data_IF_562853164945
#
_entry.id   IF_562853164945
#
_cell.length_a   1.000
_cell.length_b   1.000
_cell.length_c   1.000
_cell.angle_alpha   90.00
_cell.angle_beta   90.00
_cell.angle_gamma   90.00
#
_symmetry.space_group_name_H-M   'P 1'
#
loop_
_entity.id
_entity.type
_entity.pdbx_description
1 polymer ?
#
# COMPACT_ATOMS: atom_id res chain seq x y z
N UNK A 1 4.97 4.36 -21.67
CA UNK A 1 4.40 4.58 -19.88
C UNK A 1 3.43 5.46 -20.17
N UNK A 2 3.13 6.20 -20.87
CA UNK A 2 1.94 7.20 -20.31
C UNK A 2 0.78 6.11 -20.49
N UNK A 3 0.30 5.86 -21.76
CA UNK A 3 -0.78 5.26 -21.70
C UNK A 3 -1.14 4.02 -20.37
N UNK A 4 0.37 3.61 -20.30
CA UNK A 4 -0.16 2.81 -18.65
C UNK A 4 -0.79 3.27 -17.54
N UNK A 5 -0.39 4.61 -17.24
CA UNK A 5 -0.31 4.98 -16.39
C UNK A 5 -2.06 5.66 -16.52
N UNK A 6 -2.26 6.07 -17.59
CA UNK A 6 -3.73 6.55 -18.21
C UNK A 6 -4.60 5.39 -17.70
N UNK A 7 -4.31 4.54 -17.83
CA UNK A 7 -5.12 3.44 -17.31
C UNK A 7 -5.11 3.25 -15.63
N UNK A 8 -4.49 3.74 -15.18
CA UNK A 8 -5.04 3.79 -13.48
C UNK A 8 -5.24 4.96 -13.04
N UNK A 9 -5.72 5.63 -13.40
CA UNK A 9 -6.55 7.26 -12.94
C UNK A 9 -7.53 6.83 -12.26
N UNK A 10 -7.37 7.39 -11.13
CA UNK A 10 -7.91 7.40 -9.88
C UNK A 10 -7.87 5.83 -9.12
N UNK A 11 -7.16 5.24 -9.48
CA UNK A 11 -6.22 4.00 -8.96
C UNK A 11 -5.05 4.10 -7.85
N UNK A 12 -5.06 3.40 -7.20
CA UNK A 12 -3.91 3.14 -6.72
C UNK A 12 -2.81 2.44 -6.51
N UNK A 13 -1.59 2.71 -7.07
CA UNK A 13 -0.65 2.12 -7.25
C UNK A 13 0.87 2.10 -7.24
N UNK A 14 1.62 1.40 -6.97
CA UNK A 14 2.87 1.64 -6.49
C UNK A 14 3.76 2.31 -7.90
N UNK A 15 4.38 2.97 -7.49
CA UNK A 15 5.43 4.07 -8.79
C UNK A 15 6.87 3.84 -7.47
N UNK A 16 7.58 3.75 -8.73
CA UNK A 16 8.93 3.93 -8.16
C UNK A 16 9.70 5.41 -9.33
N UNK A 17 10.02 6.38 -8.03
CA UNK A 17 10.09 7.48 -8.88
C UNK A 17 11.69 8.01 -8.36
N UNK A 18 12.60 7.71 -9.41
CA UNK A 18 14.25 8.08 -9.12
C UNK A 18 14.73 6.45 -8.10
N UNK A 19 14.79 6.89 -7.03
CA UNK A 19 14.81 5.69 -6.27
C UNK A 19 14.18 5.74 -4.98
N UNK A 20 13.03 6.47 -4.94
CA UNK A 20 11.72 5.83 -4.35
C UNK A 20 10.21 5.71 -4.43
N UNK A 21 9.91 4.57 -3.53
CA UNK A 21 8.62 4.03 -3.82
C UNK A 21 7.27 5.00 -3.41
N UNK A 22 6.37 5.33 -4.26
CA UNK A 22 5.22 5.77 -3.76
C UNK A 22 3.58 4.98 -3.86
N UNK A 23 3.14 5.17 -2.76
CA UNK A 23 1.80 4.32 -2.82
C UNK A 23 1.03 5.04 -3.35
N UNK A 24 0.65 5.58 -4.48
CA UNK A 24 0.23 6.93 -5.33
C UNK A 24 -0.98 6.32 -5.79
N UNK A 25 -2.34 7.64 -5.55
CA UNK A 25 -3.17 7.82 -6.16
C UNK A 25 -3.42 8.50 -7.57
N UNK A 26 -3.54 7.38 -8.68
CA UNK A 26 -3.61 8.81 -10.02
C UNK A 26 -4.30 9.79 -10.04
N UNK A 27 -4.29 11.01 -10.45
CA UNK A 27 -5.13 12.09 -10.74
C UNK A 27 -5.34 12.06 -11.93
N UNK A 28 -3.91 12.36 -12.64
CA UNK A 28 -4.32 12.70 -13.84
C UNK A 28 -2.75 12.69 -14.99
N UNK A 29 -2.85 12.67 -16.02
CA UNK A 29 -1.88 12.49 -17.23
C UNK A 29 -1.88 13.81 -18.03
N UNK A 30 -1.27 14.48 -18.07
CA UNK A 30 -0.92 15.42 -18.95
C UNK A 30 0.13 15.68 -19.78
N UNK A 31 -0.22 15.74 -21.32
CA UNK A 31 1.72 15.55 -22.03
C UNK A 31 2.27 14.91 -21.09
N UNK A 32 3.92 15.28 -20.85
CA UNK A 32 4.30 14.62 -19.96
C UNK A 32 4.71 14.22 -18.39
N UNK A 33 3.44 14.74 -18.23
CA UNK A 33 3.06 15.21 -16.47
C UNK A 33 2.43 14.16 -16.04
N UNK A 34 2.67 13.89 -14.50
CA UNK A 34 1.66 12.56 -13.66
C UNK A 34 1.56 13.55 -12.93
N UNK A 35 0.21 13.27 -12.09
CA UNK A 35 0.00 14.13 -11.22
C UNK A 35 -0.49 13.04 -10.77
N UNK A 36 -0.46 13.11 -8.60
CA UNK A 36 -0.58 11.69 -8.31
C UNK A 36 -1.15 12.15 -6.74
N UNK A 37 -1.82 11.38 -5.95
CA UNK A 37 -1.45 12.26 -4.63
C UNK A 37 -0.84 11.06 -3.70
N UNK A 38 -0.51 11.10 -2.44
CA UNK A 38 0.72 9.87 -1.76
C UNK A 38 -0.02 10.94 -0.22
N UNK A 39 0.46 9.60 0.17
CA UNK A 39 0.38 9.83 2.19
C UNK A 39 1.52 9.63 2.31
N UNK A 40 1.82 10.25 3.66
CA UNK A 40 2.66 9.88 4.71
C UNK A 40 2.35 9.90 6.32
N UNK A 41 2.70 9.42 7.03
CA UNK A 41 2.37 9.01 8.49
C UNK A 41 3.56 9.42 9.12
N UNK A 42 3.42 10.22 10.34
CA UNK A 42 4.62 10.56 10.95
C UNK A 42 4.19 9.78 12.68
N UNK A 43 4.79 9.43 12.51
CA UNK A 43 4.55 8.49 13.65
C UNK A 43 4.29 9.29 14.98
N UNK A 44 5.63 9.95 15.01
CA UNK A 44 5.77 10.90 16.27
C UNK A 44 4.76 11.48 16.89
N UNK A 45 4.04 12.76 15.83
CA UNK A 45 2.77 13.15 16.16
C UNK A 45 1.70 12.76 15.40
N UNK A 46 1.68 11.39 15.03
CA UNK A 46 0.53 10.59 14.78
C UNK A 46 -0.22 11.00 13.75
N UNK A 47 0.44 12.19 12.96
CA UNK A 47 -0.45 13.02 11.80
C UNK A 47 -0.08 12.37 10.37
N UNK A 48 -0.94 12.48 9.44
CA UNK A 48 -0.71 11.97 8.44
C UNK A 48 -1.19 13.29 7.22
N UNK A 49 0.34 12.98 6.15
CA UNK A 49 0.33 14.50 5.61
C UNK A 49 -0.43 13.71 4.02
N UNK A 50 -1.52 14.04 3.67
CA UNK A 50 -1.76 13.87 2.33
C UNK A 50 -0.97 14.78 1.14
N UNK A 51 -0.63 14.37 0.32
CA UNK A 51 0.46 15.05 -0.70
C UNK A 51 0.25 15.04 -2.52
N UNK A 52 0.06 16.19 -2.82
CA UNK A 52 -0.11 16.07 -4.43
C UNK A 52 1.08 16.65 -4.54
N UNK A 53 1.73 15.51 -5.83
CA UNK A 53 2.80 16.03 -6.49
C UNK A 53 2.45 15.91 -8.12
N UNK A 54 3.32 16.18 -8.83
CA UNK A 54 3.18 16.19 -10.47
C UNK A 54 4.63 16.13 -10.67
N UNK A 55 4.88 15.05 -11.31
CA UNK A 55 6.88 14.74 -11.72
C UNK A 55 6.64 14.37 -13.15
N UNK A 56 7.79 14.48 -14.22
CA UNK A 56 7.28 14.25 -15.96
C UNK A 56 7.80 12.80 -15.63
N UNK A 57 7.11 12.48 -16.14
CA UNK A 57 6.42 10.84 -16.54
C UNK A 57 7.86 9.91 -16.80
N UNK A 58 8.73 10.83 -17.66
CA UNK A 58 10.03 10.32 -17.71
C UNK A 58 10.80 10.00 -16.46
N UNK A 59 10.82 10.41 -15.44
CA UNK A 59 10.94 10.08 -14.10
C UNK A 59 10.20 8.64 -13.35
N UNK A 60 9.54 8.34 -13.95
CA UNK A 60 8.48 6.99 -13.82
C UNK A 60 9.61 6.23 -13.91
N UNK A 61 10.20 5.02 -13.02
CA UNK A 61 11.16 3.95 -13.67
C UNK A 61 10.54 2.50 -13.26
N UNK A 62 9.39 2.47 -12.56
CA UNK A 62 8.87 1.38 -12.78
C UNK A 62 7.35 1.81 -11.90
N UNK A 63 6.59 0.63 -12.27
CA UNK A 63 4.95 0.36 -11.86
C UNK A 63 4.75 -0.88 -11.22
N UNK A 64 4.54 -0.84 -9.84
CA UNK A 64 4.03 -2.24 -9.33
C UNK A 64 2.21 -1.48 -9.04
N UNK A 65 1.59 -2.91 -9.47
CA UNK A 65 0.28 -2.59 -9.32
C UNK A 65 -0.46 -3.91 -8.10
N UNK A 66 -0.92 -3.00 -7.19
CA UNK A 66 -1.39 -4.14 -6.27
C UNK A 66 -2.69 -4.79 -6.68
N UNK A 67 -2.28 -6.42 -7.20
CA UNK A 67 -3.18 -7.08 -7.36
C UNK A 67 -4.78 -7.15 -6.18
N UNK A 68 -4.08 -7.94 -4.98
CA UNK A 68 -4.82 -8.50 -3.69
C UNK A 68 -4.19 -8.00 -2.83
N UNK A 69 -5.14 -8.00 -1.46
CA UNK A 69 -4.49 -7.72 -0.12
C UNK A 69 -4.65 -8.43 0.89
N UNK A 70 -3.96 -9.54 1.18
CA UNK A 70 -4.30 -10.35 1.97
C UNK A 70 -3.49 -10.48 2.98
N UNK A 71 -4.38 -10.56 3.95
CA UNK A 71 -3.94 -10.39 5.61
C UNK A 71 -2.96 -11.91 5.98
N UNK A 72 -1.87 -10.71 6.55
CA UNK A 72 -0.93 -11.80 7.00
C UNK A 72 -1.01 -11.87 8.42
N UNK A 73 -1.96 -11.25 8.67
CA UNK A 73 -1.95 -11.45 10.30
C UNK A 73 -2.03 -12.64 10.81
N UNK A 74 -0.98 -13.45 10.64
CA UNK A 74 -0.95 -15.30 11.27
C UNK A 74 -1.32 -14.87 12.20
N UNK A 75 -1.65 -14.00 13.09
CA UNK A 75 -2.11 -13.96 14.61
C UNK A 75 -3.56 -13.96 14.80
N UNK A 76 -4.23 -13.39 13.57
CA UNK A 76 -5.30 -13.53 13.24
C UNK A 76 -5.85 -15.08 12.82
N UNK A 77 -5.42 -15.33 11.99
CA UNK A 77 -6.17 -16.83 11.52
C UNK A 77 -4.64 -18.11 12.26
N UNK A 78 -3.91 -18.11 12.46
CA UNK A 78 -2.92 -18.76 13.15
C UNK A 78 -3.24 -19.29 14.58
N UNK A 79 -4.05 -17.72 15.48
CA UNK A 79 -4.38 -17.90 16.74
C UNK A 79 -5.68 -18.84 16.60
N UNK A 80 -6.14 -18.50 15.48
CA UNK A 80 -7.52 -19.03 15.97
C UNK A 80 -7.50 -20.75 15.32
N UNK A 81 -6.40 -21.35 14.60
CA UNK A 81 -6.00 -22.89 15.10
C UNK A 81 -5.43 -22.73 15.75
N UNK A 82 -4.49 -22.57 16.58
CA UNK A 82 -3.34 -22.94 17.61
C UNK A 82 -4.54 -22.99 19.11
N UNK A 83 -5.44 -21.62 18.74
CA UNK A 83 -6.64 -21.68 20.06
C UNK A 83 -7.45 -22.87 20.03
N UNK A 84 -7.73 -23.77 18.90
CA UNK A 84 -8.29 -24.70 18.11
C UNK A 84 -7.99 -25.70 19.10
N UNK A 85 -6.41 -25.92 18.77
CA UNK A 85 -5.82 -26.58 18.91
C UNK A 85 -5.66 -26.21 20.85
N UNK A 86 -5.10 -25.44 21.40
CA UNK A 86 -4.79 -25.75 22.41
C UNK A 86 -5.82 -25.17 23.31
N UNK A 87 -6.59 -24.61 22.42
CA UNK A 87 -7.37 -24.40 23.63
C UNK A 87 -7.93 -26.03 23.43
N UNK A 88 -7.25 -25.64 23.16
CA UNK A 88 -6.32 -26.15 23.07
C UNK A 88 -5.89 -26.30 23.64
N UNK A 89 -5.57 -25.77 23.94
CA UNK A 89 -4.47 -25.70 24.47
C UNK A 89 -4.42 -24.70 24.80
N UNK A 90 -5.20 -24.44 24.95
CA UNK A 90 -5.18 -23.36 25.17
C UNK A 90 -5.33 -23.17 25.51
N UNK A 91 -5.80 -23.16 25.72
CA UNK A 91 -6.38 -22.71 26.05
C UNK A 91 -5.72 -22.12 25.93
N UNK A 92 -5.58 -21.72 25.74
CA UNK A 92 -5.38 -21.56 25.80
C UNK A 92 -4.93 -20.68 25.34
N UNK A 93 -5.10 -20.30 25.71
CA UNK A 93 -4.79 -20.09 26.15
C UNK A 93 -4.86 -19.31 25.39
N UNK A 94 -5.37 -19.12 25.75
CA UNK A 94 -5.29 -18.91 25.74
C UNK A 94 -5.40 -18.16 25.26
N UNK A 95 -5.28 -17.65 25.60
CA UNK A 95 -4.73 -17.58 25.89
C UNK A 95 -4.77 -16.81 25.45
N UNK A 96 -4.64 -16.96 25.13
CA UNK A 96 -4.47 -16.64 24.69
C UNK A 96 -4.09 -15.87 24.28
N UNK A 97 -3.81 -15.56 23.92
CA UNK A 97 -3.63 -15.70 23.95
C UNK A 97 -3.53 -15.27 23.88
#
# INVERSE_FOLDING_TARGET
>A
MKSILQTYIEKEIWLLIRDKWYLATIIGVVDDLLWFKHRTHNKETEEDTLWEMVVKISEVIAIDKVISVMSRKPDVFMSRLLEADNTIHNNQQEHEQ
#
